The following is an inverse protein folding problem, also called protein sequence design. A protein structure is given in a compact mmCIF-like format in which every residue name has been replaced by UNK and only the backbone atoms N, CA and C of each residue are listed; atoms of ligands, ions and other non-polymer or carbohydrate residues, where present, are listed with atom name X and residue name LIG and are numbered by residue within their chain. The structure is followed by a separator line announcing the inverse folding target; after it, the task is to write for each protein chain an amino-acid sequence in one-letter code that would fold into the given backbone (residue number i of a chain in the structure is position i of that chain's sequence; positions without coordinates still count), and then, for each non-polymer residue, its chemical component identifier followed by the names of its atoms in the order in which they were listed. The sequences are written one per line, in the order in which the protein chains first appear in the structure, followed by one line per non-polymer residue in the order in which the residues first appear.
data_IF_392389609209
#
_entry.id   IF_392389609209
#
_cell.length_a   1.000
_cell.length_b   1.000
_cell.length_c   1.000
_cell.angle_alpha   90.00
_cell.angle_beta   90.00
_cell.angle_gamma   90.00
#
_symmetry.space_group_name_H-M   'P 1'
#
loop_
_entity.id
_entity.type
_entity.pdbx_description
1 polymer ?
#
# COMPACT_ATOMS: atom_id res chain seq x y z
N UNK A 1 -5.02 7.46 -30.90
CA UNK A 1 -4.10 8.56 -30.41
C UNK A 1 -4.13 8.09 -29.31
N UNK A 2 -2.94 7.63 -28.91
CA UNK A 2 -2.61 7.09 -27.46
C UNK A 2 -1.85 8.62 -27.36
N UNK A 3 -1.99 9.51 -26.38
CA UNK A 3 -0.28 10.43 -25.33
C UNK A 3 0.28 9.94 -25.20
N UNK A 4 1.97 10.44 -25.34
CA UNK A 4 2.70 9.72 -25.33
C UNK A 4 2.90 10.10 -23.35
N UNK A 5 3.57 8.86 -23.08
CA UNK A 5 3.38 9.39 -21.50
C UNK A 5 5.00 9.93 -21.18
N UNK A 6 4.94 11.23 -20.62
CA UNK A 6 5.76 12.27 -20.88
C UNK A 6 6.48 11.88 -19.30
N UNK A 7 7.97 11.13 -20.43
CA UNK A 7 9.20 10.58 -18.88
C UNK A 7 9.61 11.92 -17.92
N UNK A 8 9.40 11.93 -16.83
CA UNK A 8 9.79 12.54 -16.15
C UNK A 8 11.12 12.25 -15.19
N UNK A 9 12.03 13.10 -15.60
CA UNK A 9 13.07 13.16 -15.06
C UNK A 9 13.95 13.69 -13.81
N UNK A 10 14.06 13.22 -12.89
CA UNK A 10 14.89 13.27 -11.58
C UNK A 10 16.47 13.25 -11.53
N UNK A 11 16.68 14.50 -10.97
CA UNK A 11 18.49 14.68 -10.97
C UNK A 11 18.65 14.14 -9.40
N UNK A 12 19.52 12.74 -9.35
CA UNK A 12 20.20 12.61 -8.61
C UNK A 12 21.74 12.57 -8.65
N UNK A 13 22.18 13.37 -7.19
CA UNK A 13 24.00 12.74 -7.32
C UNK A 13 24.14 11.52 -6.69
N UNK A 14 25.07 10.72 -7.43
CA UNK A 14 25.55 9.61 -6.82
C UNK A 14 27.12 9.82 -6.72
N UNK A 15 28.37 9.36 -5.87
CA UNK A 15 29.22 9.19 -5.73
C UNK A 15 29.89 8.08 -6.74
N UNK A 16 30.77 8.81 -7.40
CA UNK A 16 31.32 8.41 -8.87
C UNK A 16 31.86 6.86 -8.94
N UNK A 17 32.18 6.32 -7.91
CA UNK A 17 32.73 4.68 -7.86
C UNK A 17 31.16 3.76 -8.03
N UNK A 18 29.65 4.56 -7.29
CA UNK A 18 28.67 3.70 -7.72
C UNK A 18 27.94 3.84 -9.22
N UNK A 19 28.42 4.48 -9.81
CA UNK A 19 27.76 5.16 -11.12
C UNK A 19 27.80 3.48 -11.89
N UNK A 20 28.65 2.98 -11.88
CA UNK A 20 27.99 1.73 -12.44
C UNK A 20 27.26 0.78 -12.36
N UNK A 21 27.31 0.88 -10.64
CA UNK A 21 26.28 -0.12 -10.13
C UNK A 21 24.90 0.51 -10.32
N UNK A 22 24.39 1.50 -10.56
CA UNK A 22 23.59 2.71 -10.83
C UNK A 22 23.05 2.15 -12.60
N UNK A 23 23.79 2.07 -12.89
CA UNK A 23 23.49 1.46 -14.53
C UNK A 23 23.24 0.29 -14.46
N UNK A 24 24.05 -1.05 -13.96
CA UNK A 24 23.55 -2.11 -13.91
C UNK A 24 22.15 -2.21 -13.44
N UNK A 25 21.75 -1.33 -12.51
CA UNK A 25 20.41 -1.77 -11.43
C UNK A 25 19.66 -1.43 -12.28
N UNK A 26 19.79 -0.31 -13.34
CA UNK A 26 18.51 0.29 -14.39
C UNK A 26 18.14 -0.88 -15.56
N UNK A 27 19.31 -1.51 -16.02
CA UNK A 27 19.42 -2.09 -17.18
C UNK A 27 18.73 -3.82 -16.55
N UNK A 28 18.75 -3.98 -15.22
CA UNK A 28 18.49 -5.04 -14.53
C UNK A 28 16.55 -4.88 -14.74
N UNK A 29 16.62 -3.42 -14.23
CA UNK A 29 15.02 -3.05 -13.76
C UNK A 29 14.35 -2.89 -15.24
N UNK A 30 14.77 -3.02 -16.58
CA UNK A 30 14.42 -2.59 -17.77
C UNK A 30 14.62 -3.77 -18.33
N UNK A 31 15.11 -5.15 -18.32
CA UNK A 31 14.75 -6.50 -18.92
C UNK A 31 13.81 -7.47 -17.77
N UNK A 32 13.62 -6.54 -16.82
CA UNK A 32 12.45 -7.06 -15.99
C UNK A 32 10.76 -6.70 -16.53
N UNK A 33 10.22 -7.63 -17.56
CA UNK A 33 8.89 -6.51 -17.50
C UNK A 33 7.97 -6.83 -16.50
N UNK A 34 7.89 -5.50 -15.95
CA UNK A 34 6.83 -5.26 -15.05
C UNK A 34 7.96 -4.96 -13.62
N UNK A 35 9.15 -4.80 -13.74
CA UNK A 35 9.74 -3.47 -12.65
C UNK A 35 9.49 -2.14 -12.84
N UNK A 36 8.23 -1.68 -12.96
CA UNK A 36 7.72 -0.62 -12.94
C UNK A 36 7.94 -0.70 -11.21
N UNK A 37 8.64 0.50 -10.84
CA UNK A 37 7.69 0.85 -9.35
C UNK A 37 6.50 0.84 -9.54
N UNK A 38 5.64 -0.13 -9.35
CA UNK A 38 4.01 -0.47 -9.39
C UNK A 38 3.67 1.13 -8.70
N UNK A 39 3.25 1.66 -9.54
CA UNK A 39 2.80 3.01 -8.59
C UNK A 39 1.23 1.85 -8.16
N UNK A 40 1.27 2.25 -6.61
CA UNK A 40 0.75 0.87 -6.15
C UNK A 40 -0.58 1.07 -6.80
N UNK A 41 -0.62 -0.38 -7.47
CA UNK A 41 -1.88 -0.21 -8.25
C UNK A 41 -3.23 -0.04 -8.01
N UNK A 42 -3.78 1.15 -9.04
CA UNK A 42 -5.30 1.11 -9.13
C UNK A 42 -5.77 -0.18 -8.74
N UNK A 43 -6.08 0.40 -7.36
CA UNK A 43 -6.54 -0.97 -6.37
C UNK A 43 -7.58 -1.43 -7.51
N UNK A 44 -7.53 -3.12 -7.62
CA UNK A 44 -8.38 -3.23 -8.25
C UNK A 44 -9.55 -3.73 -7.28
N UNK A 45 -11.06 -3.30 -7.74
CA UNK A 45 -12.15 -2.83 -6.91
C UNK A 45 -12.61 -3.45 -5.17
N UNK A 46 -12.46 -2.50 -4.57
CA UNK A 46 -12.93 -3.13 -3.14
C UNK A 46 -14.17 -4.34 -3.02
N UNK A 47 -14.52 -4.34 -4.03
CA UNK A 47 -15.38 -5.88 -4.61
C UNK A 47 -14.79 -7.71 -3.68
N UNK A 48 -13.15 -6.79 -4.10
CA UNK A 48 -12.27 -8.28 -3.32
C UNK A 48 -12.36 -9.06 -1.56
N UNK A 49 -12.80 -8.10 -1.32
CA UNK A 49 -13.19 -8.00 0.08
C UNK A 49 -14.16 -8.64 0.78
N UNK A 50 -14.52 -9.94 0.92
CA UNK A 50 -15.67 -10.21 1.40
C UNK A 50 -15.85 -10.93 2.78
N UNK A 51 -16.17 -10.91 4.03
CA UNK A 51 -16.11 -11.40 5.71
C UNK A 51 -15.16 -12.25 5.87
N UNK A 52 -15.04 -13.62 4.89
CA UNK A 52 -14.42 -14.44 5.35
C UNK A 52 -12.84 -13.92 5.22
N UNK A 53 -12.30 -13.45 4.25
CA UNK A 53 -11.12 -12.54 4.20
C UNK A 53 -10.81 -11.81 5.12
N UNK A 54 -11.89 -10.44 5.81
CA UNK A 54 -11.47 -9.75 6.39
C UNK A 54 -11.30 -10.33 7.71
N UNK A 55 -11.99 -11.56 8.51
CA UNK A 55 -12.45 -12.48 9.19
C UNK A 55 -10.86 -13.08 9.96
N UNK A 56 -10.21 -13.47 8.84
CA UNK A 56 -8.87 -14.29 8.21
C UNK A 56 -7.88 -13.47 8.67
N UNK A 57 -7.91 -11.86 7.75
CA UNK A 57 -6.97 -10.95 8.26
C UNK A 57 -6.88 -10.68 9.86
N UNK A 58 -8.07 -10.65 10.47
CA UNK A 58 -8.04 -10.03 11.71
C UNK A 58 -8.04 -10.83 12.56
N UNK A 59 -8.11 -12.21 12.14
CA UNK A 59 -7.06 -13.35 12.87
C UNK A 59 -6.07 -13.56 12.71
N UNK A 60 -5.05 -13.13 12.03
CA UNK A 60 -3.51 -13.58 11.50
C UNK A 60 -2.92 -12.69 12.46
N UNK A 61 -1.92 -13.55 13.27
CA UNK A 61 -0.89 -12.64 14.51
C UNK A 61 0.31 -13.02 13.63
N UNK A 62 0.13 -11.80 12.76
CA UNK A 62 1.50 -11.01 11.69
C UNK A 62 1.76 -9.73 12.28
N UNK A 63 2.76 -8.83 11.98
CA UNK A 63 2.91 -7.87 12.80
C UNK A 63 2.82 -6.61 11.75
N UNK A 64 2.63 -7.17 10.62
CA UNK A 64 2.32 -5.94 9.11
C UNK A 64 0.82 -6.45 9.37
N UNK A 65 0.00 -8.18 9.60
CA UNK A 65 -1.75 -7.76 9.53
C UNK A 65 -2.03 -6.94 10.38
N UNK A 66 -1.52 -7.30 11.64
CA UNK A 66 -1.71 -6.33 12.88
C UNK A 66 -1.50 -4.75 12.79
N UNK A 67 -0.75 -4.58 11.89
CA UNK A 67 -0.66 -2.89 11.70
C UNK A 67 -1.15 -2.65 10.86
N UNK A 68 -1.68 -3.84 9.59
CA UNK A 68 -2.83 -2.86 8.79
C UNK A 68 -4.60 -2.98 9.56
N UNK A 69 -4.51 -4.39 10.36
CA UNK A 69 -5.79 -4.60 10.85
C UNK A 69 -6.09 -3.17 11.82
N UNK A 70 -5.01 -2.67 12.70
CA UNK A 70 -5.37 -1.33 13.62
C UNK A 70 -5.35 -0.01 12.45
N UNK A 71 -5.04 -0.08 11.23
CA UNK A 71 -4.89 0.90 10.74
C UNK A 71 -6.57 1.10 9.71
N UNK A 72 -7.39 -0.42 9.51
CA UNK A 72 -8.82 -0.60 9.10
C UNK A 72 -9.60 0.03 10.73
N UNK A 73 -8.90 -0.41 11.73
CA UNK A 73 -9.99 0.40 13.11
C UNK A 73 -10.35 1.61 12.72
N UNK A 74 -8.86 2.14 12.64
CA UNK A 74 -8.91 3.92 12.85
C UNK A 74 -9.65 4.59 11.13
N UNK A 75 -9.73 4.12 10.30
CA UNK A 75 -10.06 4.39 9.04
C UNK A 75 -11.77 4.06 9.69
N UNK A 76 -12.11 3.03 9.73
CA UNK A 76 -13.85 2.57 10.55
C UNK A 76 -14.29 3.47 11.12
N UNK A 77 -13.47 4.46 11.69
CA UNK A 77 -13.94 5.51 12.80
C UNK A 77 -14.94 6.39 12.24
N UNK A 78 -14.11 7.03 10.81
CA UNK A 78 -14.97 7.83 10.01
C UNK A 78 -14.62 7.68 8.64
N UNK A 79 -15.61 6.66 7.64
CA UNK A 79 -16.03 5.90 6.73
C UNK A 79 -15.76 7.10 5.34
N UNK A 80 -14.72 6.55 4.74
CA UNK A 80 -14.80 8.01 3.63
C UNK A 80 -13.85 8.71 3.86
N UNK A 81 -13.15 9.02 5.03
CA UNK A 81 -11.92 9.78 4.93
C UNK A 81 -10.78 9.56 4.91
N UNK A 82 -9.84 10.45 4.15
CA UNK A 82 -8.68 10.29 3.67
C UNK A 82 -7.99 10.53 4.78
N UNK A 83 -6.76 9.66 5.16
CA UNK A 83 -5.67 9.74 5.96
C UNK A 83 -4.77 9.67 5.31
N UNK A 84 -3.44 11.06 5.65
CA UNK A 84 -2.17 10.83 4.77
C UNK A 84 -1.29 9.63 6.13
N UNK A 85 -0.29 9.36 5.61
CA UNK A 85 0.88 8.74 6.22
C UNK A 85 1.32 9.08 7.47
N UNK A 86 1.42 10.49 7.76
CA UNK A 86 1.85 10.83 8.93
C UNK A 86 0.36 10.89 10.05
N UNK A 87 -1.27 11.39 9.53
CA UNK A 87 -2.26 11.39 10.06
C UNK A 87 -2.02 9.40 10.91
N UNK A 88 -1.95 8.55 10.17
CA UNK A 88 -1.56 6.81 10.52
C UNK A 88 -0.53 6.88 11.53
N UNK A 89 0.63 7.81 11.40
CA UNK A 89 1.64 7.74 12.36
C UNK A 89 1.46 8.56 13.40
N UNK A 90 0.67 9.49 13.51
CA UNK A 90 -0.07 9.96 14.89
C UNK A 90 -0.56 9.21 15.23
N UNK A 91 -1.88 8.29 15.30
CA UNK A 91 -2.71 7.91 15.31
C UNK A 91 -2.24 6.20 15.69
N UNK A 92 -1.39 5.83 15.34
CA UNK A 92 -0.71 4.85 15.94
C UNK A 92 0.51 4.82 16.43
N UNK A 93 1.13 4.19 17.50
CA UNK A 93 2.15 4.32 18.17
C UNK A 93 3.29 4.07 17.70
N UNK A 94 3.95 4.31 16.53
CA UNK A 94 4.96 4.01 15.47
C UNK A 94 5.58 4.79 14.43
N UNK A 95 6.63 4.77 14.32
CA UNK A 95 7.72 5.15 13.41
C UNK A 95 7.05 5.40 11.91
N UNK A 96 7.56 6.73 11.41
CA UNK A 96 6.92 6.54 9.74
C UNK A 96 7.60 5.61 8.80
N UNK A 97 9.09 5.13 9.27
CA UNK A 97 9.56 4.13 8.65
C UNK A 97 9.27 2.80 8.83
N UNK A 98 8.78 2.15 10.26
CA UNK A 98 8.15 1.29 10.69
C UNK A 98 6.98 0.85 10.16
N UNK A 99 5.81 1.90 9.50
CA UNK A 99 4.58 2.18 9.33
C UNK A 99 4.77 1.73 7.79
N UNK A 100 5.58 2.22 6.95
CA UNK A 100 6.06 1.90 5.35
C UNK A 100 6.22 0.78 5.16
N UNK A 101 7.64 0.08 6.27
CA UNK A 101 7.25 -1.23 6.38
C UNK A 101 7.12 -2.45 6.02
N UNK A 102 6.33 -2.35 7.28
CA UNK A 102 4.88 -2.72 7.32
C UNK A 102 3.93 -3.01 6.35
N UNK A 103 3.50 -1.56 5.68
CA UNK A 103 2.76 -1.87 4.65
C UNK A 103 3.29 -2.53 3.52
N UNK A 104 4.36 -2.31 2.62
CA UNK A 104 5.07 -2.75 1.78
C UNK A 104 5.39 -4.74 2.44
N UNK A 105 5.78 -4.79 3.69
CA UNK A 105 5.44 -6.38 3.78
C UNK A 105 4.11 -6.99 3.59
N UNK A 106 3.14 -6.17 3.72
CA UNK A 106 2.14 -6.91 3.88
C UNK A 106 1.65 -7.15 2.37
N UNK A 107 1.74 -5.99 1.33
CA UNK A 107 1.40 -6.24 -0.28
C UNK A 107 2.20 -7.69 -0.58
N UNK A 108 2.98 -8.18 0.22
CA UNK A 108 4.22 -9.76 -0.28
C UNK A 108 3.08 -10.66 0.44
N UNK A 109 2.35 -10.07 1.28
CA UNK A 109 1.59 -11.59 2.27
C UNK A 109 0.39 -11.75 1.52
N UNK A 110 -0.32 -10.27 0.82
CA UNK A 110 -1.69 -10.44 0.34
C UNK A 110 -1.07 -11.22 -1.27
N UNK A 111 -0.20 -10.80 -1.87
CA UNK A 111 0.12 -11.87 -3.09
C UNK A 111 0.50 -13.42 -2.93
N UNK A 112 0.76 -13.95 -1.57
CA UNK A 112 1.23 -14.48 -1.25
C UNK A 112 -0.06 -16.00 -0.87
N UNK A 113 -1.06 -15.16 -0.22
CA UNK A 113 -1.86 -15.99 0.87
C UNK A 113 -3.57 -15.22 0.91
N UNK A 114 -3.59 -14.16 -0.84
CA UNK A 114 -4.57 -14.24 -1.17
C UNK A 114 -5.06 -14.05 -2.34
N UNK A 115 -4.00 -14.65 -2.93
CA UNK A 115 -4.01 -14.56 -4.50
C UNK A 115 -4.25 -13.05 -5.12
N UNK A 116 -4.11 -11.99 -4.59
CA UNK A 116 -4.50 -10.81 -4.97
C UNK A 116 -3.85 -9.37 -4.36
N UNK A 117 -3.51 -8.92 -4.81
CA UNK A 117 -2.48 -7.45 -4.51
C UNK A 117 -3.76 -6.50 -3.90
N UNK A 118 -5.03 -6.90 -3.96
CA UNK A 118 -5.83 -5.80 -3.76
C UNK A 118 -5.54 -5.54 -2.06
N UNK A 119 -5.90 -4.55 -1.72
CA UNK A 119 -5.65 -3.71 -0.44
C UNK A 119 -7.27 -3.74 0.37
N UNK A 120 -7.29 -4.32 1.36
CA UNK A 120 -8.65 -4.20 1.94
C UNK A 120 -9.46 -2.40 2.25
N UNK A 121 -8.60 -1.50 1.96
CA UNK A 121 -8.38 -0.04 2.14
C UNK A 121 -8.10 0.62 0.74
N UNK A 122 -8.81 1.75 0.40
CA UNK A 122 -8.61 2.61 -0.86
C UNK A 122 -7.45 3.22 -0.33
N UNK A 123 -6.51 3.23 -1.70
CA UNK A 123 -5.41 4.35 -1.63
C UNK A 123 -5.46 5.03 -3.12
N UNK A 124 -5.88 6.21 -2.59
CA UNK A 124 -5.18 7.68 -3.43
C UNK A 124 -4.41 7.83 -3.30
N UNK A 125 -3.56 8.67 -4.79
CA UNK A 125 -2.46 9.53 -4.78
C UNK A 125 -2.76 10.56 -4.94
N UNK A 126 -2.29 11.68 -4.10
CA UNK A 126 -2.18 13.13 -4.89
C UNK A 126 -0.65 13.77 -4.20
N UNK A 127 -0.76 13.89 -5.84
CA UNK A 127 1.10 13.57 -5.95
C UNK A 127 1.51 12.52 -5.78
N UNK A 128 2.71 12.96 -4.45
CA UNK A 128 3.93 12.07 -4.06
C UNK A 128 3.41 11.30 -2.45
N UNK A 129 1.89 11.90 -2.62
CA UNK A 129 1.55 11.03 -0.53
C UNK A 129 0.37 10.29 -1.31
N UNK A 130 0.36 9.44 -0.80
CA UNK A 130 -0.81 8.28 -0.26
C UNK A 130 -1.95 8.86 0.39
N UNK A 131 -3.03 8.54 0.36
CA UNK A 131 -4.04 8.87 1.06
C UNK A 131 -5.09 7.27 1.03
N UNK A 132 -5.13 7.15 2.32
CA UNK A 132 -5.88 6.26 2.56
C UNK A 132 -7.10 5.86 2.64
N UNK A 133 -8.18 5.78 2.72
CA UNK A 133 -9.70 5.69 3.04
C UNK A 133 -10.41 4.44 3.19
N UNK A 134 -11.78 4.39 3.62
CA UNK A 134 -12.03 3.00 3.86
C UNK A 134 -13.55 3.43 3.35
N UNK A 135 -14.15 2.33 2.53
CA UNK A 135 -15.89 2.66 1.93
C UNK A 135 -16.48 2.07 3.02
N UNK A 136 -17.51 3.20 3.33
CA UNK A 136 -18.23 2.50 4.10
C UNK A 136 -19.14 1.27 4.52
N UNK A 137 -19.67 0.67 3.01
CA UNK A 137 -19.41 -0.77 2.77
C UNK A 137 -18.47 -1.97 3.61
N UNK A 138 -17.09 -1.42 3.55
CA UNK A 138 -16.16 -2.11 3.83
C UNK A 138 -16.01 -1.75 5.30
N UNK A 139 -16.22 -0.76 5.99
CA UNK A 139 -15.96 -0.39 7.16
C UNK A 139 -17.47 -0.94 7.61
N UNK A 140 -18.39 -1.14 7.58
CA UNK A 140 -19.72 -1.91 8.08
C UNK A 140 -19.37 -3.53 8.18
N UNK A 141 -18.68 -4.34 7.16
CA UNK A 141 -18.19 -5.18 6.95
C UNK A 141 -17.03 -5.53 8.47
N UNK A 142 -16.05 -4.84 8.25
CA UNK A 142 -14.91 -4.80 9.50
C UNK A 142 -15.25 -4.45 10.87
N UNK A 143 -16.00 -3.48 11.21
CA UNK A 143 -17.17 -3.39 12.31
C UNK A 143 -17.76 -4.53 13.04
N UNK A 144 -18.17 -5.28 11.97
CA UNK A 144 -19.17 -6.28 12.05
C UNK A 144 -18.08 -7.90 12.78
N UNK A 145 -16.92 -7.60 12.53
CA UNK A 145 -15.70 -8.72 12.90
C UNK A 145 -14.89 -7.88 14.04
N UNK A 146 -14.52 -6.68 13.93
CA UNK A 146 -13.91 -6.26 15.30
C UNK A 146 -15.02 -5.84 16.43
N UNK A 147 -15.78 -5.37 16.43
CA UNK A 147 -16.78 -4.37 17.30
C UNK A 147 -17.12 -5.48 18.60
#
# INVERSE_FOLDING_TARGET
MTPPVDQEFVQVAVPARHVMAVYRLLTELEQQPGADIEPAGTNDAPAAWDANKLTRLASTELSNTDTVSRILDILCQEPGKQYDMQDLVKALPMEYHTLRGNLAAFTRHLKKHYDSAAWPMQVDWRGDEALYSLSPETAALWSSIRG
#
